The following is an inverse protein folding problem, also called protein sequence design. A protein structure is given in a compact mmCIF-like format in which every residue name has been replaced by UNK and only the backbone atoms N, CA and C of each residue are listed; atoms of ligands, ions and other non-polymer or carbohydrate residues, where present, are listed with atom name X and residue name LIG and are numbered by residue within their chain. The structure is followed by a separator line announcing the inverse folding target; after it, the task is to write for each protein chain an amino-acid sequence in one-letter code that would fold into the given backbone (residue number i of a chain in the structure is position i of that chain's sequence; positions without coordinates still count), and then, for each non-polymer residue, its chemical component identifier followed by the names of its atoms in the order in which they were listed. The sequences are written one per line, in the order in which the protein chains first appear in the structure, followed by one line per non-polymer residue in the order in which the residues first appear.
data_IF_969200844904
#
_entry.id   IF_969200844904
#
_cell.length_a   1.000
_cell.length_b   1.000
_cell.length_c   1.000
_cell.angle_alpha   90.00
_cell.angle_beta   90.00
_cell.angle_gamma   90.00
#
_symmetry.space_group_name_H-M   'P 1'
#
loop_
_entity.id
_entity.type
_entity.pdbx_description
1 polymer ?
#
# COMPACT_ATOMS: atom_id res chain seq x y z
N UNK A 1 13.36 -0.95 -28.21
CA UNK A 1 13.08 -0.52 -27.17
C UNK A 1 14.79 -1.20 -25.91
N UNK A 2 15.17 -1.54 -26.71
CA UNK A 2 17.18 -1.86 -26.28
C UNK A 2 17.97 -0.71 -25.72
N UNK A 3 17.12 0.87 -26.13
CA UNK A 3 18.03 1.87 -25.66
C UNK A 3 17.42 2.00 -24.22
N UNK A 4 16.63 1.59 -23.29
CA UNK A 4 15.66 2.02 -21.98
C UNK A 4 16.88 1.34 -20.73
N UNK A 5 17.28 0.41 -21.87
CA UNK A 5 18.31 -0.23 -20.68
C UNK A 5 19.46 0.32 -20.49
N UNK A 6 20.11 1.44 -21.19
CA UNK A 6 21.48 2.01 -21.25
C UNK A 6 21.38 2.99 -20.76
N UNK A 7 20.71 3.78 -20.26
CA UNK A 7 20.70 4.78 -19.89
C UNK A 7 20.87 4.69 -18.19
N UNK A 8 21.96 5.25 -17.78
CA UNK A 8 22.57 5.45 -16.43
C UNK A 8 21.76 5.93 -15.38
N UNK A 9 20.37 6.01 -15.37
CA UNK A 9 19.15 5.33 -14.22
C UNK A 9 19.37 4.08 -14.28
N UNK A 10 20.22 3.39 -13.91
CA UNK A 10 20.11 1.90 -13.40
C UNK A 10 20.39 2.07 -12.25
N UNK A 11 19.60 2.54 -11.43
CA UNK A 11 19.02 2.81 -10.21
C UNK A 11 18.15 1.46 -9.93
N UNK A 12 18.36 0.39 -9.12
CA UNK A 12 17.90 -0.71 -8.95
C UNK A 12 16.69 -1.08 -8.46
N UNK A 13 15.63 -1.01 -9.09
CA UNK A 13 14.21 -0.68 -9.00
C UNK A 13 13.44 -2.29 -8.74
N UNK A 14 12.46 -2.38 -8.56
CA UNK A 14 11.76 -3.44 -8.48
C UNK A 14 11.30 -4.20 -9.97
N UNK A 15 11.08 -3.28 -10.73
CA UNK A 15 10.95 -3.94 -11.95
C UNK A 15 11.96 -4.13 -12.51
N UNK A 16 13.58 -3.58 -12.53
CA UNK A 16 15.04 -4.24 -12.91
C UNK A 16 15.08 -5.77 -12.74
N UNK A 17 14.87 -5.49 -11.17
CA UNK A 17 14.81 -7.10 -10.70
C UNK A 17 13.85 -8.71 -11.61
N UNK A 18 12.90 -8.06 -11.67
CA UNK A 18 11.34 -8.65 -12.02
C UNK A 18 11.87 -8.95 -13.86
N UNK A 19 12.38 -8.01 -14.00
CA UNK A 19 13.15 -8.40 -15.97
C UNK A 19 14.01 -9.20 -15.87
N UNK A 20 14.77 -8.98 -15.06
CA UNK A 20 16.26 -10.24 -14.95
C UNK A 20 15.83 -11.25 -13.99
N UNK A 21 14.73 -11.70 -13.63
CA UNK A 21 14.09 -12.73 -13.19
C UNK A 21 13.15 -13.71 -14.41
N UNK A 22 12.66 -12.77 -15.08
CA UNK A 22 11.71 -12.99 -16.09
C UNK A 22 12.32 -13.14 -17.52
N UNK A 23 13.92 -13.57 -17.82
CA UNK A 23 14.43 -13.41 -18.66
C UNK A 23 15.20 -15.49 -18.34
N UNK A 24 14.62 -15.79 -17.13
CA UNK A 24 15.28 -16.99 -17.04
C UNK A 24 14.01 -18.31 -17.26
N UNK A 25 12.59 -17.89 -17.00
CA UNK A 25 11.89 -18.73 -17.05
C UNK A 25 11.46 -19.23 -18.08
N UNK A 26 10.28 -19.95 -18.73
CA UNK A 26 9.44 -20.23 -20.16
C UNK A 26 8.50 -19.82 -20.09
N UNK A 27 7.82 -19.45 -19.11
CA UNK A 27 6.84 -18.99 -19.15
C UNK A 27 6.77 -16.97 -18.69
N UNK A 28 7.59 -16.55 -19.62
CA UNK A 28 8.10 -15.06 -19.59
C UNK A 28 6.62 -14.10 -19.92
N UNK A 29 6.59 -12.78 -19.23
CA UNK A 29 5.73 -11.96 -19.43
C UNK A 29 6.42 -10.97 -20.35
N UNK A 30 5.55 -10.78 -21.42
CA UNK A 30 6.13 -9.74 -22.25
C UNK A 30 6.13 -8.42 -21.78
N UNK A 31 6.98 -7.77 -22.48
CA UNK A 31 7.78 -6.67 -21.95
C UNK A 31 6.60 -5.33 -21.62
N UNK A 32 5.55 -5.67 -22.95
CA UNK A 32 4.30 -4.91 -22.50
C UNK A 32 3.56 -4.94 -21.36
N UNK A 33 3.39 -7.03 -21.20
CA UNK A 33 2.38 -7.14 -19.75
C UNK A 33 3.77 -6.10 -18.35
N UNK A 34 5.16 -6.42 -18.18
CA UNK A 34 5.76 -5.61 -17.53
C UNK A 34 5.45 -4.11 -17.26
N UNK A 35 5.16 -3.36 -18.42
CA UNK A 35 5.20 -2.17 -18.44
C UNK A 35 3.67 -1.56 -18.09
N UNK A 36 2.80 -2.88 -18.31
CA UNK A 36 1.29 -2.51 -17.45
C UNK A 36 0.94 -2.81 -16.71
N UNK A 37 1.86 -3.50 -15.58
CA UNK A 37 1.51 -3.63 -14.12
C UNK A 37 2.47 -2.93 -13.52
N UNK A 38 3.77 -2.24 -13.44
CA UNK A 38 3.96 -0.80 -13.53
C UNK A 38 3.43 0.04 -13.57
N UNK A 39 2.84 0.28 -14.65
CA UNK A 39 1.77 1.41 -14.86
C UNK A 39 0.39 1.12 -13.61
N UNK A 40 -0.04 0.38 -13.42
CA UNK A 40 -0.79 -0.13 -12.12
C UNK A 40 -0.63 0.50 -10.99
N UNK A 41 0.75 -0.03 -10.25
CA UNK A 41 1.31 0.54 -9.21
C UNK A 41 1.54 1.91 -9.44
N UNK A 42 2.00 2.55 -10.26
CA UNK A 42 1.99 3.94 -10.27
C UNK A 42 0.58 4.35 -10.21
N UNK A 43 -0.20 4.07 -10.72
CA UNK A 43 -1.89 4.98 -10.71
C UNK A 43 -2.39 4.30 -9.41
N UNK A 44 -1.89 3.14 -8.63
CA UNK A 44 -2.66 3.17 -7.31
C UNK A 44 -2.02 3.39 -6.29
N UNK A 45 -0.52 3.99 -6.53
CA UNK A 45 0.36 4.83 -5.05
C UNK A 45 0.18 6.13 -5.34
N UNK A 46 -0.16 6.47 -6.98
CA UNK A 46 -0.07 8.02 -7.15
C UNK A 46 -1.53 8.82 -6.27
N UNK A 47 -2.57 8.59 -6.67
CA UNK A 47 -3.66 9.08 -6.27
C UNK A 47 -4.02 8.74 -4.42
N UNK A 48 -4.46 7.55 -4.26
CA UNK A 48 -4.05 7.25 -2.79
C UNK A 48 -3.61 8.34 -2.03
N UNK A 49 -1.93 8.29 -1.97
CA UNK A 49 -1.34 8.83 -1.06
C UNK A 49 -1.24 10.53 -1.27
N UNK A 50 -1.81 10.68 -3.06
CA UNK A 50 -1.76 12.46 -2.56
C UNK A 50 -3.29 12.60 -2.04
N UNK A 51 -3.89 12.25 -2.20
CA UNK A 51 -5.74 12.65 -1.15
C UNK A 51 -5.47 12.60 0.45
N UNK A 52 -4.56 11.68 0.68
CA UNK A 52 -4.14 11.41 2.20
C UNK A 52 -3.04 12.24 2.60
N UNK A 53 -2.55 12.65 2.08
CA UNK A 53 -1.48 14.00 2.43
C UNK A 53 -2.03 15.13 2.85
N UNK A 54 -3.25 15.47 1.43
CA UNK A 54 -3.48 16.44 1.23
C UNK A 54 -4.72 16.74 2.65
N UNK A 55 -5.54 15.47 3.12
CA UNK A 55 -6.06 15.65 4.11
C UNK A 55 -5.32 15.42 5.65
N UNK A 56 -4.11 14.95 5.51
CA UNK A 56 -3.25 14.98 6.94
C UNK A 56 -3.34 16.59 6.93
N UNK A 57 -2.49 17.12 6.14
CA UNK A 57 -1.90 18.36 6.41
C UNK A 57 -3.64 19.39 6.90
N UNK A 58 -4.47 19.58 5.83
CA UNK A 58 -5.45 20.13 6.38
C UNK A 58 -5.88 19.62 7.51
N UNK A 59 -5.97 18.99 8.53
CA UNK A 59 -6.72 17.90 9.72
C UNK A 59 -5.39 18.79 10.79
N UNK A 60 -4.10 19.04 10.17
CA UNK A 60 -3.16 19.70 11.61
C UNK A 60 -3.49 20.97 11.33
N UNK A 61 -3.63 21.49 10.32
CA UNK A 61 -3.41 23.20 10.30
C UNK A 61 -4.89 23.30 10.79
N UNK A 62 -5.95 22.65 10.76
CA UNK A 62 -7.78 23.04 11.13
C UNK A 62 -6.67 22.91 12.49
N UNK A 63 -6.16 22.14 13.19
CA UNK A 63 -6.57 21.91 14.85
C UNK A 63 -5.34 22.58 15.33
N UNK A 64 -4.85 23.55 16.22
CA UNK A 64 -3.33 24.16 16.10
C UNK A 64 -3.11 23.42 17.61
N UNK A 65 -4.08 22.58 18.42
CA UNK A 65 -3.42 21.64 19.40
C UNK A 65 -3.23 20.53 18.98
N UNK A 66 -3.51 19.94 17.44
CA UNK A 66 -2.58 18.63 17.37
C UNK A 66 -1.20 19.08 16.30
N UNK A 67 -1.28 20.68 15.99
CA UNK A 67 -0.09 20.88 15.58
C UNK A 67 1.04 21.08 16.73
N UNK A 68 0.54 21.72 17.55
CA UNK A 68 1.77 21.75 18.66
C UNK A 68 1.78 20.46 19.65
N UNK A 69 1.49 19.68 19.72
CA UNK A 69 1.68 18.16 19.90
C UNK A 69 2.94 17.28 19.19
N UNK A 70 2.80 17.30 17.53
CA UNK A 70 3.89 16.72 16.64
C UNK A 70 5.00 17.58 16.57
N UNK A 71 4.41 19.30 16.78
CA UNK A 71 6.11 19.87 17.24
C UNK A 71 6.98 19.63 18.34
N UNK A 72 6.31 19.43 19.22
CA UNK A 72 6.49 19.08 20.92
C UNK A 72 7.30 17.88 20.86
N UNK A 73 6.52 16.97 19.67
CA UNK A 73 7.49 15.58 19.68
C UNK A 73 8.71 15.18 18.99
N UNK A 74 8.28 16.43 18.02
CA UNK A 74 9.67 16.28 16.71
C UNK A 74 10.90 17.08 17.77
N UNK A 75 10.46 17.73 18.02
CA UNK A 75 11.17 19.22 19.09
C UNK A 75 12.14 18.32 19.92
N UNK A 76 11.81 17.13 20.31
CA UNK A 76 12.16 16.28 21.21
C UNK A 76 13.08 15.44 20.61
N UNK A 77 13.13 15.05 19.12
CA UNK A 77 14.54 14.79 18.34
C UNK A 77 15.95 15.23 18.48
N UNK A 78 17.03 14.29 17.97
CA UNK A 78 18.13 15.11 17.75
C UNK A 78 18.13 16.11 16.60
N UNK A 79 18.76 16.87 16.05
CA UNK A 79 18.95 17.80 15.76
C UNK A 79 19.35 17.72 14.40
N UNK A 80 20.03 16.29 14.28
CA UNK A 80 19.96 15.20 13.16
C UNK A 80 19.00 14.22 12.83
N UNK A 81 17.90 14.13 12.94
CA UNK A 81 17.37 12.96 12.78
C UNK A 81 17.40 12.78 11.56
N UNK A 82 16.68 11.38 11.08
CA UNK A 82 16.53 10.69 9.77
C UNK A 82 14.86 10.25 9.55
N UNK A 83 14.59 9.80 8.44
CA UNK A 83 13.37 9.27 8.58
C UNK A 83 13.28 7.93 9.13
N UNK A 84 13.89 7.48 9.37
CA UNK A 84 13.68 6.49 10.30
C UNK A 84 13.99 6.94 12.00
N UNK A 85 14.35 8.01 12.25
CA UNK A 85 13.88 8.13 13.79
C UNK A 85 12.53 8.97 13.65
N UNK A 86 11.72 9.13 13.03
CA UNK A 86 10.29 9.63 12.93
C UNK A 86 9.66 8.49 12.61
N UNK A 87 9.96 7.44 12.03
CA UNK A 87 9.09 5.88 12.28
C UNK A 87 8.73 5.69 13.79
N UNK A 88 10.05 5.19 15.06
CA UNK A 88 9.19 5.37 15.85
C UNK A 88 8.01 6.00 16.89
N UNK A 89 7.50 7.26 16.07
CA UNK A 89 6.98 8.28 16.54
C UNK A 89 5.34 7.92 16.75
N UNK A 90 4.96 7.72 18.33
CA UNK A 90 3.61 7.18 18.09
C UNK A 90 2.82 8.46 17.91
N UNK A 91 2.55 9.86 17.66
CA UNK A 91 1.88 10.68 17.26
C UNK A 91 1.28 11.02 15.63
N UNK A 92 2.61 10.90 15.05
CA UNK A 92 2.53 11.18 13.97
C UNK A 92 2.05 9.86 12.76
N UNK A 93 2.21 8.73 13.78
CA UNK A 93 1.54 7.41 13.17
C UNK A 93 0.25 7.15 13.61
N UNK A 94 -0.13 7.89 14.41
CA UNK A 94 -1.75 7.63 15.20
C UNK A 94 -2.56 8.69 14.24
N UNK A 95 -1.76 9.58 13.85
CA UNK A 95 -2.47 10.85 13.23
C UNK A 95 -2.79 10.24 11.39
N UNK A 96 -1.99 9.73 10.83
CA UNK A 96 -1.70 8.87 9.46
C UNK A 96 -3.54 8.00 9.74
N UNK A 97 -3.12 7.41 10.53
CA UNK A 97 -4.19 6.10 10.82
C UNK A 97 -5.76 7.08 11.06
N UNK A 98 -5.86 7.93 12.00
CA UNK A 98 -7.18 8.49 11.91
C UNK A 98 -7.80 9.51 10.82
N UNK A 99 -6.44 9.69 9.92
CA UNK A 99 -6.94 10.39 8.67
C UNK A 99 -7.30 9.16 7.70
N UNK A 100 -6.50 8.10 7.68
CA UNK A 100 -7.13 7.24 7.04
C UNK A 100 -8.97 6.63 7.66
N UNK A 101 -8.67 6.61 8.33
CA UNK A 101 -10.20 6.58 9.24
C UNK A 101 -11.25 7.26 8.66
N UNK A 102 -10.97 8.78 8.49
CA UNK A 102 -11.76 9.85 8.08
C UNK A 102 -12.22 9.73 6.92
N UNK A 103 -11.29 10.12 6.18
CA UNK A 103 -10.66 10.60 4.68
C UNK A 103 -10.02 9.30 3.84
N UNK A 104 -10.02 8.17 4.19
CA UNK A 104 -9.78 6.93 3.03
C UNK A 104 -10.40 7.21 2.09
N UNK A 105 -9.15 7.48 0.60
CA UNK A 105 -8.72 7.47 -0.52
C UNK A 105 -9.45 6.54 -1.39
N UNK A 106 -9.85 5.24 -0.81
CA UNK A 106 -10.66 4.40 -1.38
C UNK A 106 -11.41 4.05 -0.08
N UNK A 107 -12.55 4.52 -0.13
CA UNK A 107 -13.79 3.89 1.00
C UNK A 107 -14.17 2.92 0.54
N UNK A 108 -14.41 2.33 -0.27
CA UNK A 108 -15.05 1.33 -0.68
C UNK A 108 -14.42 0.25 -1.06
N UNK A 109 -14.35 -1.05 -0.69
CA UNK A 109 -13.71 -2.42 -1.16
C UNK A 109 -14.19 -2.63 -2.82
N UNK A 110 -13.03 -2.84 -3.42
CA UNK A 110 -12.67 -3.52 -4.79
C UNK A 110 -13.75 -4.77 -4.71
N UNK A 111 -14.98 -4.44 -5.74
CA UNK A 111 -16.03 -5.42 -5.87
C UNK A 111 -14.85 -6.67 -5.99
N UNK A 112 -15.22 -8.43 -5.65
CA UNK A 112 -14.34 -9.10 -5.66
C UNK A 112 -15.67 -10.35 -6.62
N UNK A 113 -15.25 -10.71 -7.59
CA UNK A 113 -15.89 -11.54 -8.36
C UNK A 113 -15.77 -13.00 -7.88
N UNK A 114 -16.69 -13.24 -6.82
CA UNK A 114 -16.76 -14.97 -5.97
C UNK A 114 -17.62 -15.89 -7.49
N UNK A 115 -15.83 -16.95 -7.50
CA UNK A 115 -16.10 -17.82 -8.42
C UNK A 115 -16.93 -19.03 -7.74
N UNK A 116 -18.28 -19.35 -8.28
CA UNK A 116 -19.27 -19.99 -7.90
C UNK A 116 -19.24 -20.72 -6.78
N UNK A 117 -18.50 -21.74 -6.91
CA UNK A 117 -18.08 -22.92 -5.97
C UNK A 117 -17.79 -22.80 -4.67
N UNK A 118 -17.46 -21.13 -4.34
CA UNK A 118 -17.41 -20.35 -2.56
C UNK A 118 -18.61 -20.44 -2.33
N UNK A 119 -19.66 -20.25 -2.78
CA UNK A 119 -21.06 -19.74 -2.90
C UNK A 119 -22.05 -21.11 -1.68
N UNK A 120 -21.51 -22.14 -2.24
CA UNK A 120 -22.03 -23.52 -1.85
C UNK A 120 -21.70 -23.58 0.19
N UNK A 121 -20.13 -23.16 0.04
CA UNK A 121 -19.21 -23.54 1.08
C UNK A 121 -19.89 -22.78 2.27
N UNK A 122 -19.55 -21.24 1.74
CA UNK A 122 -20.31 -19.89 2.90
C UNK A 122 -21.25 -20.18 3.32
N UNK A 123 -22.67 -20.20 2.20
CA UNK A 123 -23.93 -20.57 2.70
C UNK A 123 -24.66 -21.83 3.43
N UNK A 124 -23.68 -22.76 3.42
CA UNK A 124 -23.43 -23.97 4.25
C UNK A 124 -22.99 -23.93 5.10
N UNK A 125 -22.35 -23.23 5.49
CA UNK A 125 -21.06 -22.67 6.79
C UNK A 125 -22.02 -21.88 7.82
N UNK A 126 -23.01 -20.61 7.03
CA UNK A 126 -23.66 -20.02 7.69
C UNK A 126 -25.22 -20.65 8.34
N UNK A 127 -25.30 -21.76 7.13
CA UNK A 127 -26.76 -22.32 7.89
C UNK A 127 -26.26 -23.36 8.73
N UNK A 128 -25.50 -23.79 8.77
CA UNK A 128 -24.67 -25.11 10.10
C UNK A 128 -24.16 -24.88 11.17
N UNK A 129 -24.67 -23.03 11.20
CA UNK A 129 -23.91 -22.75 12.77
C UNK A 129 -22.41 -23.07 13.43
N UNK A 130 -21.67 -23.09 12.14
CA UNK A 130 -19.90 -23.87 12.47
C UNK A 130 -19.33 -22.87 12.90
N UNK A 131 -18.52 -22.60 14.43
CA UNK A 131 -17.43 -22.03 14.39
C UNK A 131 -16.42 -22.07 13.67
N UNK A 132 -16.04 -20.92 13.22
CA UNK A 132 -14.67 -21.01 11.93
C UNK A 132 -13.43 -21.41 12.24
N UNK A 133 -13.50 -22.87 13.04
CA UNK A 133 -12.20 -23.25 13.05
C UNK A 133 -12.42 -24.42 11.83
N UNK A 134 -12.05 -23.82 10.49
CA UNK A 134 -11.43 -25.03 9.37
C UNK A 134 -11.09 -24.56 8.45
N UNK A 135 -9.84 -23.76 8.14
CA UNK A 135 -9.07 -23.24 7.18
C UNK A 135 -7.75 -24.13 7.03
N UNK A 136 -7.82 -25.00 7.08
CA UNK A 136 -6.00 -25.69 7.02
C UNK A 136 -6.41 -26.49 6.13
N UNK A 137 -6.09 -25.72 4.77
CA UNK A 137 -5.80 -26.32 3.53
C UNK A 137 -4.64 -27.06 3.51
N UNK A 138 -4.01 -28.23 3.47
CA UNK A 138 -3.55 -29.09 2.91
C UNK A 138 -3.53 -29.20 1.40
N UNK A 139 -2.60 -28.75 0.65
CA UNK A 139 -2.18 -29.60 -0.82
C UNK A 139 -1.15 -28.15 -1.18
#
# INVERSE_FOLDING_TARGET
MKHVRNSGIGATNIFSKLVAENEKDSEALTDYQVAFEAGGFIVAGSRTTAVTLTYLVWAVLSNPDIQARIEAEVAALQPNYTGADLEPLPYPSALIEETLRLYSAAPGAIPVARRRICSIWCRLSYLLGGSSRAYRAST
#
